data_IF_038680848332
#
_entry.id   IF_038680848332
#
_cell.length_a   1.000
_cell.length_b   1.000
_cell.length_c   1.000
_cell.angle_alpha   90.00
_cell.angle_beta   90.00
_cell.angle_gamma   90.00
#
_symmetry.space_group_name_H-M   'P 1'
#
loop_
_entity.id
_entity.type
_entity.pdbx_description
1 polymer ?
#
# COMPACT_ATOMS: atom_id res chain seq x y z
N UNK A 1 -2.63 10.54 -24.15
CA UNK A 1 -3.48 10.68 -22.88
C UNK A 1 -2.71 9.58 -21.35
N UNK A 2 -2.59 10.17 -20.52
CA UNK A 2 -1.52 9.85 -19.11
C UNK A 2 -2.65 9.35 -18.06
N UNK A 3 -3.91 9.18 -18.30
CA UNK A 3 -5.17 8.71 -17.22
C UNK A 3 -5.72 7.88 -17.94
N UNK A 4 -5.99 6.74 -17.21
CA UNK A 4 -6.06 5.16 -17.33
C UNK A 4 -7.43 5.05 -16.78
N UNK A 5 -8.49 5.25 -17.51
CA UNK A 5 -9.83 4.92 -16.72
C UNK A 5 -10.20 3.49 -16.59
N UNK A 6 -10.32 2.83 -15.23
CA UNK A 6 -10.52 1.64 -14.36
C UNK A 6 -11.95 1.36 -14.98
N UNK A 7 -12.74 0.62 -15.01
CA UNK A 7 -14.52 0.74 -15.54
C UNK A 7 -14.82 -0.02 -14.11
N UNK A 8 -14.19 -0.72 -13.38
CA UNK A 8 -14.60 -1.18 -12.34
C UNK A 8 -13.44 -1.14 -11.37
N UNK A 9 -13.47 -1.14 -9.53
CA UNK A 9 -12.38 -2.02 -9.04
C UNK A 9 -12.11 -3.16 -8.83
N UNK A 10 -10.64 -3.63 -9.65
CA UNK A 10 -10.29 -4.97 -9.41
C UNK A 10 -9.17 -4.99 -8.58
N UNK A 11 -8.40 -4.01 -7.67
CA UNK A 11 -7.71 -4.38 -6.94
C UNK A 11 -6.21 -4.00 -7.79
N UNK A 12 -5.18 -4.08 -6.98
CA UNK A 12 -3.80 -4.03 -7.60
C UNK A 12 -3.37 -4.77 -9.04
N UNK A 13 -3.66 -6.04 -9.36
CA UNK A 13 -2.85 -6.64 -9.80
C UNK A 13 -3.43 -6.46 -11.49
N UNK A 14 -5.07 -6.23 -11.35
CA UNK A 14 -5.87 -6.15 -12.84
C UNK A 14 -5.08 -4.54 -13.51
N UNK A 15 -5.32 -3.46 -12.48
CA UNK A 15 -4.65 -1.93 -13.00
C UNK A 15 -3.23 -2.08 -13.29
N UNK A 16 -2.32 -3.00 -12.42
CA UNK A 16 -1.07 -2.81 -12.77
C UNK A 16 -0.77 -4.15 -14.46
N UNK A 17 -1.95 -4.32 -14.26
CA UNK A 17 -1.74 -5.81 -15.58
C UNK A 17 -2.02 -4.59 -16.98
N UNK A 18 -3.27 -3.92 -16.48
CA UNK A 18 -3.95 -3.02 -17.36
C UNK A 18 -2.78 -1.65 -17.89
N UNK A 19 -1.72 -0.89 -17.24
CA UNK A 19 -1.01 -0.20 -17.40
C UNK A 19 0.10 -1.14 -18.02
N UNK A 20 0.46 -2.25 -17.91
CA UNK A 20 1.48 -2.77 -18.03
C UNK A 20 1.20 -3.29 -19.80
N UNK A 21 -0.08 -3.43 -19.87
CA UNK A 21 0.12 -3.52 -21.62
C UNK A 21 0.16 -2.11 -22.43
N UNK A 22 -0.39 -1.11 -21.62
CA UNK A 22 -0.22 0.19 -22.92
C UNK A 22 0.75 0.78 -22.67
N UNK A 23 1.84 0.49 -21.17
CA UNK A 23 3.32 0.73 -21.51
C UNK A 23 3.87 0.02 -22.49
N UNK A 24 4.01 -1.59 -22.32
CA UNK A 24 4.98 -2.10 -23.37
C UNK A 24 4.38 -2.01 -24.92
N UNK A 25 2.75 -1.20 -25.61
CA UNK A 25 2.88 -1.36 -26.89
C UNK A 25 3.10 0.12 -27.30
N UNK A 26 4.11 1.21 -26.13
CA UNK A 26 4.59 2.67 -26.42
C UNK A 26 6.34 1.47 -26.28
N UNK A 27 6.72 1.05 -25.37
CA UNK A 27 7.96 0.97 -25.40
C UNK A 27 8.03 -0.78 -24.75
N UNK A 28 8.56 -1.57 -25.54
CA UNK A 28 8.73 -2.68 -25.27
C UNK A 28 9.71 -3.25 -24.22
N UNK A 29 10.30 -2.45 -23.39
CA UNK A 29 11.81 -2.69 -22.90
C UNK A 29 11.49 -1.77 -21.44
N UNK A 30 10.32 -0.83 -21.36
CA UNK A 30 10.13 -0.04 -20.32
C UNK A 30 10.13 -1.16 -19.11
N UNK A 31 11.25 0.22 -17.98
CA UNK A 31 11.51 0.18 -16.41
C UNK A 31 9.87 0.59 -16.21
N UNK A 32 9.18 -0.16 -15.38
CA UNK A 32 7.89 0.70 -14.96
C UNK A 32 7.93 1.03 -13.38
N UNK A 33 7.57 1.92 -12.98
CA UNK A 33 7.48 2.04 -11.14
C UNK A 33 6.38 2.57 -11.11
N UNK A 34 5.93 1.41 -10.08
CA UNK A 34 4.21 1.48 -9.63
C UNK A 34 4.54 2.04 -7.88
N UNK A 35 3.61 3.01 -7.77
CA UNK A 35 3.32 4.06 -6.25
C UNK A 35 1.73 4.33 -6.43
N UNK A 36 2.02 4.01 -5.09
CA UNK A 36 0.68 4.13 -4.22
C UNK A 36 0.05 5.75 -4.22
N UNK A 37 -0.50 6.35 -4.81
CA UNK A 37 -1.07 8.02 -4.64
C UNK A 37 -1.02 8.59 -3.37
N UNK A 38 -1.61 7.86 -2.08
CA UNK A 38 -1.76 8.17 -1.07
C UNK A 38 -0.59 7.83 -0.24
N UNK A 39 0.15 7.50 -0.49
CA UNK A 39 1.71 7.48 0.70
C UNK A 39 1.99 8.56 0.91
N UNK A 40 2.89 9.04 1.61
CA UNK A 40 3.52 10.46 2.24
C UNK A 40 5.05 9.59 2.46
N UNK A 41 5.70 10.47 1.67
CA UNK A 41 7.08 10.39 1.50
C UNK A 41 7.91 11.90 1.93
N UNK A 42 8.90 11.91 2.88
CA UNK A 42 9.30 13.49 3.32
C UNK A 42 10.91 13.17 2.78
N UNK A 43 11.54 12.38 2.66
CA UNK A 43 13.03 12.69 1.89
C UNK A 43 13.13 12.38 0.30
N UNK A 44 12.68 13.32 -0.44
CA UNK A 44 12.21 12.86 -1.88
C UNK A 44 13.77 12.48 -2.82
N UNK A 45 14.81 13.14 -2.18
CA UNK A 45 16.35 12.71 -3.03
C UNK A 45 16.58 11.52 -2.51
N UNK A 46 16.49 10.22 -1.21
CA UNK A 46 16.98 9.75 -1.02
C UNK A 46 15.88 8.79 -1.40
N UNK A 47 14.32 8.92 -1.79
CA UNK A 47 13.51 8.50 -2.52
C UNK A 47 14.19 7.86 -3.67
N UNK A 48 14.39 9.11 -4.58
CA UNK A 48 14.60 9.22 -6.12
C UNK A 48 15.68 8.51 -6.58
N UNK A 49 17.17 8.24 -5.40
CA UNK A 49 18.49 7.35 -5.31
C UNK A 49 17.95 6.09 -5.27
N UNK A 50 17.09 5.58 -4.39
CA UNK A 50 16.02 4.28 -4.10
C UNK A 50 15.53 3.57 -5.55
N UNK A 51 14.61 4.78 -5.83
CA UNK A 51 14.12 4.09 -7.59
C UNK A 51 15.19 4.59 -8.40
N UNK A 52 15.77 4.99 -8.53
CA UNK A 52 17.22 4.78 -10.12
C UNK A 52 17.77 3.30 -10.11
N UNK A 53 18.66 3.20 -8.37
CA UNK A 53 19.16 2.05 -8.29
C UNK A 53 18.09 0.46 -8.57
N UNK A 54 16.98 0.88 -7.87
CA UNK A 54 16.31 -0.40 -7.89
C UNK A 54 15.59 -0.49 -9.70
N UNK A 55 15.47 1.05 -10.33
CA UNK A 55 15.13 0.95 -11.44
C UNK A 55 16.38 -0.02 -12.68
N UNK A 56 17.37 0.68 -12.22
CA UNK A 56 18.32 -0.05 -12.79
C UNK A 56 18.88 -1.66 -12.97
N UNK A 57 18.56 -2.08 -11.78
CA UNK A 57 18.78 -3.13 -11.12
C UNK A 57 17.54 -4.33 -12.07
N UNK A 58 16.17 -3.58 -11.75
CA UNK A 58 15.23 -4.38 -12.17
C UNK A 58 15.21 -4.31 -14.32
N UNK A 59 16.39 -3.29 -14.71
CA UNK A 59 16.07 -3.52 -16.28
C UNK A 59 17.32 -4.56 -16.32
N UNK A 60 18.55 -4.67 -15.75
CA UNK A 60 19.80 -5.80 -15.76
C UNK A 60 19.19 -6.96 -15.43
N UNK A 61 18.64 -7.29 -14.50
CA UNK A 61 18.56 -8.34 -14.00
C UNK A 61 16.90 -9.30 -14.37
N UNK A 62 16.02 -8.29 -15.09
CA UNK A 62 14.76 -8.90 -14.99
C UNK A 62 14.38 -9.17 -13.50
N UNK A 63 14.47 -8.70 -12.68
CA UNK A 63 14.08 -8.82 -11.30
C UNK A 63 12.49 -7.68 -10.88
N UNK A 64 11.76 -8.78 -10.17
CA UNK A 64 10.84 -7.53 -9.46
C UNK A 64 11.26 -7.12 -8.01
N UNK A 65 11.68 -5.93 -8.42
CA UNK A 65 12.05 -5.20 -7.14
C UNK A 65 11.19 -4.55 -6.39
N UNK A 66 11.01 -4.56 -4.87
CA UNK A 66 9.73 -3.97 -4.22
C UNK A 66 10.98 -2.96 -3.41
N UNK A 67 9.74 -2.38 -2.60
CA UNK A 67 10.89 -0.99 -1.34
C UNK A 67 10.52 -1.85 0.11
N UNK A 68 11.48 -2.49 0.78
CA UNK A 68 11.20 -1.79 1.88
C UNK A 68 11.46 -0.89 3.33
N UNK A 69 10.79 -0.87 4.06
CA UNK A 69 11.15 -0.04 5.24
C UNK A 69 11.19 -1.08 6.64
N UNK A 70 12.17 -0.20 7.04
CA UNK A 70 12.35 -0.40 8.39
C UNK A 70 11.60 -0.63 9.29
N UNK A 71 11.01 -1.72 10.18
CA UNK A 71 9.69 -1.89 10.69
C UNK A 71 10.66 -1.09 12.15
N UNK A 72 9.89 0.20 13.04
CA UNK A 72 9.94 0.44 14.01
C UNK A 72 8.84 -0.05 15.89
N UNK A 73 8.17 -0.81 14.87
CA UNK A 73 6.62 -1.33 15.50
C UNK A 73 6.09 -2.75 14.87
N UNK A 74 5.68 -3.24 15.66
CA UNK A 74 5.01 -4.70 15.20
C UNK A 74 3.40 -4.44 14.61
N UNK A 75 3.43 -3.50 13.46
CA UNK A 75 2.11 -3.26 12.76
C UNK A 75 1.70 -4.52 12.17
N UNK A 76 0.37 -4.64 12.40
CA UNK A 76 -0.11 -5.77 11.67
C UNK A 76 -0.87 -5.11 10.56
N UNK A 77 -1.46 -3.77 10.36
CA UNK A 77 -1.77 -3.50 9.00
C UNK A 77 -1.25 -3.44 7.67
N UNK A 78 0.42 -4.19 7.78
CA UNK A 78 1.61 -4.06 6.52
C UNK A 78 2.25 -5.50 6.21
N UNK A 79 2.31 -5.49 5.08
CA UNK A 79 2.81 -6.86 4.31
C UNK A 79 4.16 -6.69 5.45
N UNK A 80 4.87 -7.68 5.57
CA UNK A 80 6.50 -8.06 5.72
C UNK A 80 7.13 -9.17 4.92
N UNK A 81 8.40 -8.45 4.81
CA UNK A 81 8.74 -8.80 3.65
C UNK A 81 10.39 -9.42 4.13
N UNK A 82 10.72 -11.00 4.39
CA UNK A 82 11.93 -11.49 4.54
C UNK A 82 12.82 -10.89 4.33
N UNK A 83 14.04 -10.75 3.96
CA UNK A 83 15.08 -10.46 3.19
C UNK A 83 16.36 -11.43 3.28
N UNK A 84 17.28 -12.01 2.21
CA UNK A 84 18.47 -12.45 2.58
C UNK A 84 19.57 -11.54 3.28
N UNK A 85 20.16 -11.52 4.43
CA UNK A 85 21.10 -10.78 4.47
C UNK A 85 22.30 -10.48 3.43
N UNK A 86 22.82 -11.06 2.29
CA UNK A 86 23.53 -11.62 1.48
C UNK A 86 22.89 -10.08 0.56
N UNK A 87 23.77 -8.98 -0.09
CA UNK A 87 23.42 -7.99 -1.55
C UNK A 87 23.62 -9.08 -2.28
N UNK A 88 22.70 -8.54 -3.40
CA UNK A 88 23.12 -9.22 -4.64
C UNK A 88 23.76 -8.27 -5.44
N UNK A 89 23.07 -6.99 -5.46
CA UNK A 89 23.56 -5.70 -5.71
C UNK A 89 23.63 -4.38 -4.88
N UNK A 90 24.18 -3.44 -5.13
CA UNK A 90 23.96 -2.26 -3.95
C UNK A 90 23.04 -2.03 -3.30
N UNK A 91 22.28 -2.31 -2.14
CA UNK A 91 20.81 -1.89 -1.64
C UNK A 91 20.13 -2.95 -2.51
N UNK A 92 20.38 -4.44 -3.03
CA UNK A 92 19.49 -4.87 -3.56
C UNK A 92 19.93 -6.41 -3.05
N UNK A 93 18.67 -7.20 -2.13
CA UNK A 93 18.25 -8.01 -1.55
C UNK A 93 17.50 -9.02 -2.05
N UNK A 94 17.48 -10.37 -2.20
CA UNK A 94 16.88 -11.24 -2.66
C UNK A 94 15.92 -11.41 -1.46
N UNK A 95 14.37 -12.14 -2.16
CA UNK A 95 13.41 -11.87 -0.99
C UNK A 95 13.40 -13.48 -0.74
N UNK A 96 12.70 -13.69 0.75
CA UNK A 96 12.75 -15.51 0.80
C UNK A 96 11.00 -15.63 1.23
N UNK A 97 10.85 -14.28 1.78
CA UNK A 97 9.23 -14.98 1.61
C UNK A 97 8.76 -13.37 1.59
N UNK A 98 7.46 -13.60 1.38
CA UNK A 98 5.90 -12.21 1.92
C UNK A 98 5.41 -13.20 3.29
N UNK A 99 4.87 -11.86 4.21
CA UNK A 99 3.59 -11.99 4.96
C UNK A 99 2.69 -11.02 5.11
N UNK A 100 1.93 -11.68 4.49
CA UNK A 100 0.64 -10.16 4.27
C UNK A 100 -0.32 -9.89 5.57
N UNK A 101 -0.12 -9.30 6.59
CA UNK A 101 -0.73 -8.64 7.55
C UNK A 101 -0.58 -9.73 8.60
N UNK A 102 0.54 -10.00 9.18
CA UNK A 102 0.54 -11.02 10.13
C UNK A 102 -0.34 -10.44 11.32
N UNK A 103 -0.72 -11.69 12.21
CA UNK A 103 -1.22 -10.90 13.82
C UNK A 103 -0.41 -10.51 14.58
N UNK A 104 0.04 -9.67 15.54
CA UNK A 104 0.73 -9.29 16.27
C UNK A 104 1.69 -9.76 17.01
N UNK A 105 1.31 -11.05 17.44
CA UNK A 105 2.83 -11.97 17.60
C UNK A 105 3.97 -12.59 17.11
N UNK A 106 2.99 -12.80 15.69
CA UNK A 106 4.31 -12.82 14.71
C UNK A 106 4.41 -11.30 14.24
N UNK A 107 3.87 -10.25 14.09
CA UNK A 107 4.54 -9.33 13.40
C UNK A 107 5.93 -8.69 14.85
N UNK A 108 5.67 -9.00 15.58
CA UNK A 108 6.72 -8.72 16.89
C UNK A 108 7.85 -9.69 16.78
N UNK A 109 7.50 -10.82 16.56
CA UNK A 109 8.97 -11.93 16.31
C UNK A 109 9.78 -11.25 14.65
N UNK A 110 8.60 -11.03 13.77
CA UNK A 110 9.57 -10.42 12.94
C UNK A 110 10.35 -8.65 12.86
N UNK A 111 9.96 -8.12 13.81
CA UNK A 111 10.35 -6.42 14.34
C UNK A 111 11.34 -7.29 14.76
N UNK A 112 11.73 -8.26 15.68
CA UNK A 112 12.64 -8.56 16.71
C UNK A 112 14.04 -9.58 15.91
N UNK A 113 13.42 -10.29 14.65
CA UNK A 113 14.15 -10.59 13.87
C UNK A 113 15.79 -10.07 12.45
N UNK A 114 14.62 -8.84 13.30
CA UNK A 114 15.72 -7.72 12.62
C UNK A 114 16.01 -8.29 10.67
N UNK A 115 15.05 -9.43 10.34
CA UNK A 115 15.53 -9.81 9.00
C UNK A 115 13.76 -9.53 7.90
N UNK A 116 13.04 -9.06 8.53
CA UNK A 116 11.79 -8.44 7.84
C UNK A 116 11.99 -7.29 8.11
N UNK A 117 11.34 -6.78 6.31
CA UNK A 117 10.95 -5.39 6.54
C UNK A 117 9.26 -4.99 6.09
N UNK A 118 9.39 -3.66 5.90
CA UNK A 118 7.56 -3.46 5.88
C UNK A 118 7.56 -3.49 4.49
N UNK A 119 6.79 -4.29 3.94
CA UNK A 119 6.05 -3.73 2.64
C UNK A 119 5.51 -2.57 1.69
N UNK A 120 6.55 -1.72 1.20
CA UNK A 120 5.96 -0.11 0.72
C UNK A 120 4.71 -0.49 0.23
N UNK A 121 4.35 -1.63 -0.64
CA UNK A 121 3.43 -1.41 -1.99
C UNK A 121 4.03 -0.69 -2.48
N UNK A 122 5.19 -0.62 -3.16
CA UNK A 122 6.09 0.12 -3.98
C UNK A 122 6.75 -1.45 -5.08
N UNK A 123 6.74 -1.24 -6.21
CA UNK A 123 6.95 -1.92 -7.30
C UNK A 123 7.79 -1.71 -8.21
N UNK A 124 8.72 -1.80 -8.86
CA UNK A 124 9.93 -1.40 -10.20
C UNK A 124 9.96 -3.19 -10.66
N UNK A 125 9.73 -2.59 -12.22
CA UNK A 125 10.27 -3.94 -12.73
C UNK A 125 9.60 -3.54 -14.59
N UNK A 126 10.53 -4.24 -15.04
CA UNK A 126 10.20 -4.41 -16.70
C UNK A 126 8.50 -4.29 -17.21
N UNK A 127 8.17 -3.47 -18.32
CA UNK A 127 6.78 -4.04 -18.70
C UNK A 127 6.43 -5.75 -19.17
N UNK A 128 7.46 -5.95 -19.80
CA UNK A 128 7.32 -7.55 -20.29
C UNK A 128 7.15 -8.64 -19.09
N UNK A 129 8.67 -7.64 -18.11
CA UNK A 129 8.90 -9.01 -17.23
C UNK A 129 7.80 -9.35 -16.44
N UNK A 130 6.89 -8.42 -16.04
CA UNK A 130 5.74 -8.37 -15.08
C UNK A 130 4.46 -8.86 -16.00
N UNK A 131 4.02 -8.96 -17.17
CA UNK A 131 3.31 -9.63 -18.00
C UNK A 131 3.88 -10.88 -18.24
N UNK A 132 4.76 -11.59 -18.34
CA UNK A 132 5.49 -13.08 -18.19
C UNK A 132 5.17 -13.33 -16.69
N UNK A 133 4.90 -12.49 -15.70
CA UNK A 133 4.74 -13.62 -14.39
C UNK A 133 3.13 -13.79 -14.31
N UNK A 134 2.51 -12.77 -14.81
CA UNK A 134 1.21 -12.60 -14.92
C UNK A 134 0.90 -13.94 -15.80
N UNK A 135 1.46 -14.25 -16.72
CA UNK A 135 0.91 -15.29 -17.65
C UNK A 135 1.17 -16.66 -16.99
N UNK A 136 2.31 -16.76 -16.25
CA UNK A 136 2.81 -17.56 -15.76
C UNK A 136 2.34 -18.27 -14.11
N UNK A 137 1.81 -17.09 -13.50
CA UNK A 137 0.63 -16.70 -11.96
C UNK A 137 -0.56 -17.49 -11.97
N UNK A 138 -1.22 -16.53 -13.07
CA UNK A 138 -2.11 -15.73 -13.09
C UNK A 138 -2.89 -15.66 -14.33
N UNK A 139 -2.97 -16.68 -15.64
CA UNK A 139 -2.93 -16.93 -16.73
C UNK A 139 -4.81 -16.24 -16.61
N UNK A 140 -5.43 -16.39 -15.79
CA UNK A 140 -6.99 -15.88 -16.42
C UNK A 140 -6.80 -14.51 -16.29
N UNK A 141 -5.81 -14.06 -15.75
CA UNK A 141 -5.57 -12.33 -15.82
C UNK A 141 -5.00 -12.10 -17.43
N UNK A 142 -3.83 -12.66 -17.34
CA UNK A 142 -2.99 -12.75 -18.80
C UNK A 142 -3.71 -12.41 -20.07
N UNK A 143 -4.78 -13.81 -20.19
CA UNK A 143 -5.92 -13.50 -21.16
C UNK A 143 -6.50 -12.27 -21.41
N UNK A 144 -7.28 -12.20 -20.24
CA UNK A 144 -8.33 -10.75 -20.45
C UNK A 144 -7.23 -9.40 -20.58
N UNK A 145 -6.03 -9.12 -20.49
CA UNK A 145 -4.98 -8.48 -20.61
C UNK A 145 -4.72 -8.38 -22.38
N UNK A 146 -4.48 -9.11 -22.77
CA UNK A 146 -4.39 -9.62 -24.15
C UNK A 146 -5.59 -9.39 -24.80
N UNK A 147 -6.93 -9.50 -24.32
CA UNK A 147 -7.57 -9.44 -25.43
C UNK A 147 -8.45 -8.24 -25.31
N UNK A 148 -8.06 -7.37 -24.21
CA UNK A 148 -7.77 -6.08 -23.83
C UNK A 148 -6.60 -5.34 -24.91
N UNK A 149 -5.44 -5.44 -25.03
CA UNK A 149 -4.43 -5.10 -25.90
C UNK A 149 -4.21 -5.13 -27.04
N UNK A 150 -5.64 -6.05 -27.94
CA UNK A 150 -5.52 -6.13 -29.34
C UNK A 150 -6.89 -5.04 -29.27
N UNK A 151 -7.58 -4.77 -28.45
CA UNK A 151 -8.49 -3.71 -28.60
C UNK A 151 -7.97 -1.63 -28.54
N UNK A 152 -6.64 -1.71 -27.83
CA UNK A 152 -5.78 -0.53 -27.49
C UNK A 152 -6.11 0.48 -28.63
N UNK A 153 -6.08 -0.24 -30.14
CA UNK A 153 -6.12 0.93 -31.51
C UNK A 153 -7.70 1.01 -31.91
N UNK A 154 -8.70 0.34 -30.93
CA UNK A 154 -10.02 0.57 -31.65
C UNK A 154 -10.75 1.62 -30.81
N UNK A 155 -11.52 2.31 -31.88
CA UNK A 155 -12.75 2.76 -31.32
C UNK A 155 -13.49 2.86 -30.37
N UNK A 156 -13.69 1.61 -30.54
CA UNK A 156 -15.10 0.66 -29.25
C UNK A 156 -13.90 0.38 -28.11
N UNK A 157 -12.78 1.03 -28.13
CA UNK A 157 -11.84 0.38 -26.94
C UNK A 157 -12.67 0.41 -25.26
N UNK A 158 -13.34 1.78 -25.07
CA UNK A 158 -13.86 1.80 -23.93
C UNK A 158 -14.88 0.35 -23.63
N UNK A 159 -15.81 0.28 -24.21
CA UNK A 159 -16.58 -0.90 -24.54
C UNK A 159 -16.29 -2.15 -24.01
N UNK A 160 -14.96 -2.21 -25.03
CA UNK A 160 -14.43 -3.52 -25.03
C UNK A 160 -13.67 -4.19 -23.46
N UNK A 161 -12.85 -2.79 -23.05
CA UNK A 161 -12.41 -2.81 -21.86
C UNK A 161 -13.34 -2.84 -20.76
N UNK A 162 -14.12 -2.29 -20.85
CA UNK A 162 -15.08 -2.76 -19.38
C UNK A 162 -15.95 -3.74 -19.63
N UNK A 163 -16.17 -4.66 -20.83
CA UNK A 163 -16.68 -6.04 -21.14
C UNK A 163 -15.71 -6.76 -20.26
N UNK A 164 -13.73 -7.13 -20.29
CA UNK A 164 -13.34 -7.83 -20.46
C UNK A 164 -13.17 -7.70 -18.66
N UNK A 165 -12.82 -6.39 -18.65
CA UNK A 165 -12.36 -6.17 -16.93
C UNK A 165 -13.43 -6.06 -16.53
N UNK A 166 -14.71 -6.46 -16.54
CA UNK A 166 -15.87 -6.97 -16.01
C UNK A 166 -15.81 -8.38 -15.41
N UNK A 167 -14.93 -9.39 -16.05
CA UNK A 167 -14.86 -10.71 -15.91
C UNK A 167 -13.30 -11.26 -15.11
N UNK A 168 -12.47 -9.88 -15.01
CA UNK A 168 -10.99 -10.16 -14.14
C UNK A 168 -11.79 -10.34 -12.28
N UNK A 169 -10.89 -11.44 -12.12
CA UNK A 169 -10.53 -11.66 -10.13
C UNK A 169 -10.43 -10.55 -9.60
N UNK A 170 -11.11 -10.09 -8.63
CA UNK A 170 -10.35 -8.94 -7.88
C UNK A 170 -9.58 -9.54 -7.26
N UNK A 171 -7.66 -9.20 -6.86
CA UNK A 171 -6.78 -9.79 -6.34
C UNK A 171 -5.50 -8.82 -6.54
N UNK A 172 -4.66 -8.82 -5.16
CA UNK A 172 -3.62 -7.69 -5.38
C UNK A 172 -2.26 -8.58 -6.30
N UNK A 173 -1.64 -7.36 -6.26
CA UNK A 173 -0.80 -7.64 -7.14
C UNK A 173 0.68 -8.32 -6.00
N UNK A 174 0.64 -8.49 -4.52
CA UNK A 174 1.02 -8.87 -3.73
C UNK A 174 1.08 -10.35 -3.68
N UNK A 175 -0.38 -10.86 -3.73
CA UNK A 175 -1.03 -12.00 -3.72
C UNK A 175 -1.37 -12.99 -4.82
N UNK A 176 -0.87 -12.02 -5.63
CA UNK A 176 -1.18 -12.85 -7.30
C UNK A 176 0.50 -13.22 -7.65
N UNK A 177 1.34 -12.26 -7.36
CA UNK A 177 2.63 -12.71 -7.97
C UNK A 177 3.76 -12.39 -7.00
N UNK A 178 3.95 -11.73 -5.88
CA UNK A 178 5.31 -11.25 -5.17
C UNK A 178 4.90 -12.47 -4.09
N UNK A 179 3.81 -12.94 -3.67
CA UNK A 179 4.26 -14.14 -2.69
C UNK A 179 4.27 -15.35 -3.55
N UNK A 180 4.48 -15.51 -4.84
CA UNK A 180 4.70 -16.77 -5.52
C UNK A 180 5.95 -16.82 -6.63
N UNK A 181 6.34 -15.61 -6.74
CA UNK A 181 7.47 -15.40 -7.94
C UNK A 181 8.68 -16.08 -7.41
N UNK A 182 9.99 -16.16 -7.96
CA UNK A 182 11.11 -16.65 -7.42
C UNK A 182 12.19 -15.42 -7.24
N UNK A 183 11.49 -14.47 -8.56
CA UNK A 183 12.55 -13.83 -8.64
C UNK A 183 12.22 -12.33 -8.37
N UNK A 184 11.98 -12.04 -6.75
CA UNK A 184 11.57 -10.95 -6.24
C UNK A 184 12.57 -10.84 -5.70
N UNK A 185 12.58 -9.47 -5.74
CA UNK A 185 14.53 -8.61 -4.64
C UNK A 185 13.78 -7.77 -3.98
N UNK A 186 14.30 -6.92 -2.96
CA UNK A 186 14.31 -5.94 -2.32
C UNK A 186 15.34 -5.05 -2.09
N UNK A 187 14.81 -3.58 -2.16
CA UNK A 187 16.14 -2.68 -2.21
C UNK A 187 15.09 -1.54 -0.82
N UNK A 188 16.50 -1.61 0.49
CA UNK A 188 16.27 -1.02 1.47
C UNK A 188 15.27 -0.01 1.25
N UNK A 189 14.51 0.99 1.81
CA UNK A 189 13.75 2.64 2.07
C UNK A 189 14.27 3.01 3.07
N UNK A 190 15.69 3.96 2.65
CA UNK A 190 16.18 4.82 3.65
C UNK A 190 15.37 5.79 3.63
N UNK A 191 13.90 6.55 3.82
CA UNK A 191 13.54 7.25 4.12
C UNK A 191 12.55 7.19 4.59
N UNK A 192 11.91 8.44 5.07
CA UNK A 192 10.37 8.76 5.61
C UNK A 192 9.44 8.38 4.87
N UNK A 193 8.93 7.19 5.58
CA UNK A 193 7.41 6.79 4.87
C UNK A 193 6.50 6.80 5.57
N UNK A 194 5.31 6.80 4.63
CA UNK A 194 3.90 6.42 6.01
C UNK A 194 3.09 5.90 4.36
N UNK A 195 1.38 4.83 4.96
CA UNK A 195 0.80 4.91 4.01
C UNK A 195 -0.45 5.68 4.14
N UNK A 196 -0.76 6.19 5.40
CA UNK A 196 -1.72 6.86 5.74
C UNK A 196 -2.95 6.51 6.38
N UNK A 197 -2.92 4.53 6.17
CA UNK A 197 -3.73 3.78 6.07
C UNK A 197 -5.02 3.71 7.37
N UNK A 198 -3.86 4.31 8.55
CA UNK A 198 -5.45 4.17 10.00
C UNK A 198 -4.95 5.45 10.64
N UNK A 199 -5.82 5.76 11.10
CA UNK A 199 -6.04 6.52 11.91
C UNK A 199 -4.60 6.71 13.40
N UNK A 200 -4.38 5.76 13.54
CA UNK A 200 -3.02 5.78 14.36
C UNK A 200 -1.90 6.11 13.21
N UNK A 201 -1.67 6.24 12.63
CA UNK A 201 -0.42 6.85 11.27
C UNK A 201 -0.66 8.75 11.50
N UNK A 202 -2.05 8.88 11.44
CA UNK A 202 -2.00 10.05 11.23
C UNK A 202 -1.86 10.34 12.94
N UNK A 203 -1.76 9.91 13.82
CA UNK A 203 -1.04 10.56 15.18
C UNK A 203 -0.11 10.55 15.00
N UNK A 204 0.74 9.45 14.88
CA UNK A 204 2.30 8.97 14.62
C UNK A 204 3.11 10.39 13.78
N UNK A 205 2.24 10.97 12.82
CA UNK A 205 2.37 11.90 11.42
C UNK A 205 2.23 13.02 12.04
N UNK A 206 1.86 13.36 12.97
CA UNK A 206 0.99 14.67 13.90
C UNK A 206 1.50 15.12 15.13
N UNK A 207 1.72 16.50 15.23
CA UNK A 207 3.06 17.22 16.14
C UNK A 207 2.02 16.84 17.36
N UNK A 208 2.65 16.16 18.88
CA UNK A 208 2.25 16.08 20.11
C UNK A 208 2.83 17.14 20.78
N UNK A 209 1.77 17.26 22.05
CA UNK A 209 2.11 18.00 23.25
C UNK A 209 3.16 17.34 24.17
N UNK A 210 3.48 17.89 25.73
CA UNK A 210 4.23 17.42 26.38
C UNK A 210 3.40 15.89 27.13
N UNK A 211 2.22 15.53 26.31
CA UNK A 211 1.52 14.55 27.33
C UNK A 211 1.82 13.30 26.10
N UNK A 212 2.35 13.55 25.10
CA UNK A 212 2.06 12.58 23.77
C UNK A 212 1.02 12.66 22.92
N UNK A 213 -0.01 13.51 23.03
CA UNK A 213 -1.32 14.16 22.69
C UNK A 213 -0.80 14.72 21.60
N UNK A 214 -1.94 14.63 20.39
CA UNK A 214 -1.74 15.03 19.65
C UNK A 214 -3.27 15.79 19.02
N UNK A 215 -3.71 17.35 19.20
CA UNK A 215 -5.36 17.69 19.02
C UNK A 215 -5.44 18.43 17.73
N UNK A 216 -6.53 18.44 16.64
CA UNK A 216 -6.83 19.41 16.27
C UNK A 216 -8.18 19.98 16.73
N UNK A 217 -8.28 21.23 16.20
CA UNK A 217 -9.83 21.50 16.64
C UNK A 217 -9.70 22.39 17.89
N UNK A 218 -10.92 22.63 18.63
CA UNK A 218 -11.30 23.10 19.77
C UNK A 218 -11.37 21.89 21.53
N UNK A 219 -10.25 21.70 21.70
CA UNK A 219 -9.74 20.22 22.67
C UNK A 219 -9.49 21.06 23.37
N UNK A 220 -10.18 20.18 24.64
CA UNK A 220 -10.15 20.10 26.33
C UNK A 220 -9.87 18.76 26.40
N UNK A 221 -8.49 18.50 27.10
CA UNK A 221 -7.79 17.42 27.72
C UNK A 221 -7.58 17.49 29.18
N UNK A 222 -7.73 16.17 30.11
CA UNK A 222 -7.23 16.54 31.84
C UNK A 222 -6.89 14.84 31.66
N UNK A 223 -6.03 14.83 32.18
CA UNK A 223 -4.96 13.51 32.31
C UNK A 223 -5.65 12.28 31.41
N UNK A 224 -4.80 12.94 30.44
CA UNK A 224 -5.03 12.10 29.27
C UNK A 224 -3.73 12.00 28.39
N UNK A 225 -2.74 10.90 28.06
CA UNK A 225 -1.68 10.83 27.72
C UNK A 225 -1.89 10.00 25.85
N UNK A 226 -1.04 10.19 25.15
CA UNK A 226 -0.68 9.46 23.84
C UNK A 226 -2.14 9.34 23.25
N UNK A 227 -2.77 10.07 23.33
CA UNK A 227 -4.05 10.05 22.23
C UNK A 227 -3.86 11.24 21.01
N UNK A 228 -5.05 10.75 19.97
CA UNK A 228 -5.31 11.69 19.16
C UNK A 228 -6.80 11.80 19.17
N UNK A 229 -6.87 13.55 19.02
CA UNK A 229 -8.38 14.16 18.86
C UNK A 229 -8.27 14.89 17.98
N UNK A 230 -9.31 14.83 16.90
CA UNK A 230 -9.63 15.66 15.62
C UNK A 230 -11.40 15.63 15.85
N UNK A 231 -11.33 17.36 15.86
CA UNK A 231 -12.77 17.78 16.38
C UNK A 231 -12.32 19.27 15.78
N UNK A 232 -12.57 19.06 14.16
CA UNK A 232 -12.87 20.41 13.74
C UNK A 232 -14.22 21.46 13.96
N UNK A 233 -14.94 20.76 13.97
CA UNK A 233 -16.63 21.24 14.17
C UNK A 233 -16.69 21.41 14.94
N UNK A 234 -16.72 20.89 16.20
CA UNK A 234 -17.11 20.72 17.25
C UNK A 234 -15.83 20.83 18.77
N UNK A 235 -16.68 21.22 19.76
CA UNK A 235 -16.08 21.41 20.74
C UNK A 235 -15.69 20.11 21.44
N UNK A 236 -14.48 19.38 22.41
CA UNK A 236 -14.71 18.24 22.44
C UNK A 236 -13.54 17.99 23.89
N UNK A 237 -13.81 17.17 24.56
CA UNK A 237 -13.27 17.51 26.37
C UNK A 237 -13.02 15.94 26.60
N UNK A 238 -11.99 15.52 26.41
CA UNK A 238 -11.73 14.24 27.12
C UNK A 238 -10.70 14.22 28.16
N UNK A 239 -11.09 12.92 29.29
CA UNK A 239 -10.81 13.35 30.91
C UNK A 239 -10.12 11.87 30.96
N UNK A 240 -9.30 11.35 31.66
CA UNK A 240 -9.08 10.08 32.20
C UNK A 240 -8.84 8.85 31.63
N UNK A 241 -8.45 9.55 30.27
CA UNK A 241 -8.38 8.40 29.14
C UNK A 241 -6.79 8.45 28.47
N UNK A 242 -6.33 7.17 28.56
CA UNK A 242 -4.89 6.96 27.32
C UNK A 242 -5.36 6.05 26.08
N UNK A 243 -3.93 5.92 25.65
CA UNK A 243 -4.09 5.58 24.20
C UNK A 243 -5.68 4.95 23.47
N UNK A 244 -6.32 6.46 22.93
CA UNK A 244 -7.42 6.87 22.43
C UNK A 244 -7.20 7.76 21.14
N UNK A 245 -8.29 7.56 20.39
CA UNK A 245 -8.32 8.07 18.92
C UNK A 245 -10.04 8.54 19.03
N UNK A 246 -9.85 9.81 19.00
CA UNK A 246 -11.53 10.70 18.90
C UNK A 246 -11.88 11.42 17.99
N UNK A 247 -12.46 11.05 16.60
CA UNK A 247 -12.56 11.72 15.92
C UNK A 247 -14.33 11.74 15.75
N UNK A 248 -13.98 13.22 16.16
CA UNK A 248 -15.84 14.13 15.97
C UNK A 248 -15.82 15.28 15.15
N UNK A 249 -16.46 14.90 13.82
CA UNK A 249 -16.71 15.23 12.53
C UNK A 249 -18.07 15.49 12.16
N UNK A 250 -18.79 16.37 11.93
CA UNK A 250 -20.02 16.71 11.17
C UNK A 250 -20.99 15.75 12.59
N UNK A 251 -22.08 14.71 11.81
CA UNK A 251 -22.47 13.80 12.51
C UNK A 251 -22.17 12.68 12.76
N UNK A 252 -20.56 12.74 12.96
CA UNK A 252 -20.37 11.30 13.26
C UNK A 252 -19.10 11.44 14.65
N UNK A 253 -19.45 10.48 15.16
CA UNK A 253 -17.93 9.88 16.45
C UNK A 253 -17.30 8.94 16.37
N UNK A 254 -15.94 8.81 15.90
CA UNK A 254 -15.41 7.51 16.55
C UNK A 254 -14.60 7.50 17.71
N UNK A 255 -14.54 6.66 18.56
CA UNK A 255 -13.83 6.67 19.77
C UNK A 255 -13.24 4.97 19.83
N UNK A 256 -12.09 4.70 19.91
CA UNK A 256 -11.38 3.35 19.55
C UNK A 256 -9.64 3.64 20.31
N UNK A 257 -9.58 2.61 20.76
CA UNK A 257 -8.22 2.70 21.28
C UNK A 257 -7.51 2.82 20.05
N UNK A 258 -6.00 3.37 20.31
CA UNK A 258 -4.85 3.34 19.22
C UNK A 258 -4.18 1.77 18.34
N UNK A 259 -4.13 0.75 19.76
CA UNK A 259 -3.79 -0.17 19.34
C UNK A 259 -4.94 -1.20 18.37
N UNK A 260 -6.46 -0.14 18.52
CA UNK A 260 -7.55 -0.96 17.59
C UNK A 260 -7.81 0.31 16.29
N UNK A 261 -7.25 0.77 15.95
CA UNK A 261 -7.25 1.95 14.76
C UNK A 261 -7.47 1.10 13.40
N UNK A 262 -6.99 -0.56 13.07
CA UNK A 262 -6.93 -0.86 12.11
C UNK A 262 -8.79 -1.48 12.04
N UNK A 263 -9.26 -1.64 12.90
CA UNK A 263 -10.56 -2.37 13.55
C UNK A 263 -11.95 -1.62 13.06
N UNK A 264 -11.25 -0.30 12.50
CA UNK A 264 -12.24 0.66 11.90
C UNK A 264 -13.05 0.01 10.93
N UNK A 265 -11.96 -0.49 9.96
CA UNK A 265 -12.96 -1.34 8.85
C UNK A 265 -13.98 -2.19 9.18
N UNK A 266 -14.11 -2.57 10.76
CA UNK A 266 -15.37 -3.25 11.01
C UNK A 266 -16.52 -2.61 10.99
N UNK A 267 -16.22 -1.59 11.35
CA UNK A 267 -17.50 0.04 11.11
C UNK A 267 -17.77 0.32 9.95
N UNK A 268 -17.02 0.52 9.08
CA UNK A 268 -17.17 0.73 7.70
C UNK A 268 -18.25 -0.38 7.32
N UNK A 269 -17.23 -1.48 7.24
CA UNK A 269 -18.31 -2.90 7.01
C UNK A 269 -20.10 -3.10 7.73
N UNK A 270 -19.91 -2.64 8.84
CA UNK A 270 -21.18 -2.59 9.32
C UNK A 270 -22.23 -1.55 8.74
N UNK A 271 -21.33 -0.32 8.98
CA UNK A 271 -22.15 0.62 8.46
C UNK A 271 -22.92 0.48 6.81
N UNK A 272 -22.20 0.40 6.05
CA UNK A 272 -22.59 -0.28 4.46
C UNK A 272 -23.67 -1.53 4.74
N UNK A 273 -23.00 -2.45 5.22
CA UNK A 273 -24.10 -3.48 5.62
C UNK A 273 -26.05 -3.18 6.02
N UNK A 274 -25.77 -1.80 6.82
CA UNK A 274 -27.22 -1.39 7.05
C UNK A 274 -27.30 0.00 6.86
N UNK A 275 -26.93 0.02 5.37
CA UNK A 275 -26.99 0.96 4.46
C UNK A 275 -26.94 2.54 5.25
N UNK A 276 -26.42 2.90 5.93
CA UNK A 276 -25.92 4.18 6.92
C UNK A 276 -24.39 4.81 5.88
N UNK A 277 -24.58 4.80 4.39
CA UNK A 277 -23.89 5.38 3.72
C UNK A 277 -23.64 6.51 3.59
N UNK A 278 -24.67 7.24 4.53
CA UNK A 278 -24.16 8.77 4.78
C UNK A 278 -23.42 9.29 5.99
N UNK A 279 -22.79 8.66 6.81
CA UNK A 279 -22.28 8.28 7.95
C UNK A 279 -20.57 7.78 7.36
N UNK A 280 -20.69 7.09 6.28
CA UNK A 280 -19.02 6.86 5.65
C UNK A 280 -18.30 8.18 5.48
#
# INVERSE_FOLDING_TARGET
ENIIEEPFGRNTAACIGLASIIIKAKDPDAVTIVLPADHIIRDEDKFKKVLENAAKYADESKGLVTIGITPTRPETGYGYIQINDKEVAENIYPVYTFAEKPNYATALRFVESGDFLWNSGMFIWRADVILDEIRNLMPDLYEGLVAIEKSLKNPNFKEELKTVYAQLKKISIDYGIMEKSSKVFLTKGSFNWSDVGSWEEVYQLSEKNENGNAAVGKVYTNMVSDSYIYSPDKVTAVIGLDNVIVINHNDTVLICRRDKAQDVKEIVDYLKMNKMDEYL
#
